data_IF_236974279326
#
_entry.id   IF_236974279326
#
_cell.length_a   1.000
_cell.length_b   1.000
_cell.length_c   1.000
_cell.angle_alpha   90.00
_cell.angle_beta   90.00
_cell.angle_gamma   90.00
#
_symmetry.space_group_name_H-M   'P 1'
#
loop_
_entity.id
_entity.type
_entity.pdbx_description
1 polymer ?
#
# COMPACT_ATOMS: atom_id res chain seq x y z
N UNK A 1 5.16 8.31 -4.41
CA UNK A 1 3.59 8.82 -4.22
C UNK A 1 2.81 9.37 -5.31
N UNK A 2 1.44 9.08 -5.64
CA UNK A 2 0.81 10.11 -6.47
C UNK A 2 0.87 11.19 -6.77
N UNK A 3 1.31 12.15 -5.56
CA UNK A 3 1.43 13.48 -5.64
C UNK A 3 2.89 13.80 -5.91
N UNK A 4 3.13 15.25 -6.21
CA UNK A 4 4.35 16.26 -6.22
C UNK A 4 4.39 16.58 -4.94
N UNK A 5 3.58 16.70 -4.76
CA UNK A 5 3.47 17.74 -2.94
C UNK A 5 2.30 17.67 -2.17
N UNK A 6 2.25 17.34 -1.01
CA UNK A 6 1.35 17.60 -0.12
C UNK A 6 0.79 15.81 0.77
N UNK A 7 -0.13 15.69 0.61
CA UNK A 7 -0.24 14.28 1.29
C UNK A 7 -1.17 13.25 0.48
N UNK A 8 -0.79 12.51 -0.02
CA UNK A 8 -1.39 11.33 -1.04
C UNK A 8 -1.40 10.14 -0.23
N UNK A 9 -2.42 9.24 -1.15
CA UNK A 9 -2.83 7.22 -0.83
C UNK A 9 -1.64 6.67 -2.00
N UNK A 10 -1.01 6.23 -1.63
CA UNK A 10 -0.62 4.98 -2.30
C UNK A 10 -1.06 3.52 -2.62
N UNK A 11 -1.32 2.38 -3.41
CA UNK A 11 -2.04 1.34 -3.09
C UNK A 11 -0.76 0.48 -3.87
N UNK A 12 -0.32 -0.83 -2.76
CA UNK A 12 1.03 -1.93 -2.87
C UNK A 12 0.17 -3.30 -2.98
N UNK A 13 0.30 -4.27 -3.78
CA UNK A 13 0.15 -5.50 -3.94
C UNK A 13 0.22 -5.76 -2.58
N UNK A 14 -0.51 -6.55 -2.18
CA UNK A 14 -0.61 -7.59 -1.09
C UNK A 14 -1.62 -8.48 -1.43
N UNK A 15 -0.47 -9.80 -1.44
CA UNK A 15 -1.10 -11.24 -1.90
C UNK A 15 -0.95 -12.13 -0.95
N UNK A 16 -1.17 -13.43 -0.58
CA UNK A 16 -1.11 -14.10 0.24
C UNK A 16 -0.28 -14.89 -0.58
N UNK A 17 0.85 -15.66 -0.21
CA UNK A 17 1.75 -16.33 -0.74
C UNK A 17 2.02 -17.88 0.10
N UNK A 18 1.09 -18.89 -0.60
CA UNK A 18 1.59 -20.35 -0.21
C UNK A 18 3.46 -20.85 -0.19
N UNK A 19 3.96 -21.78 0.84
CA UNK A 19 5.38 -21.66 0.63
C UNK A 19 6.41 -21.91 -0.47
N UNK A 20 5.86 -22.47 -1.70
CA UNK A 20 6.38 -22.29 -3.08
C UNK A 20 6.36 -21.28 -3.55
N UNK A 21 5.95 -19.83 -3.07
CA UNK A 21 5.89 -18.71 -3.53
C UNK A 21 4.31 -18.75 -4.59
N UNK A 22 3.76 -19.33 -4.57
CA UNK A 22 2.56 -19.04 -5.58
C UNK A 22 1.21 -18.11 -4.79
N UNK A 23 0.82 -17.51 -5.90
CA UNK A 23 -0.54 -17.11 -4.74
C UNK A 23 -1.55 -17.91 -4.41
N UNK A 24 -2.20 -17.45 -3.00
CA UNK A 24 -2.84 -18.48 -2.27
C UNK A 24 -4.14 -17.48 -2.01
N UNK A 25 -5.22 -18.01 -0.87
CA UNK A 25 -5.95 -17.12 -0.19
C UNK A 25 -6.21 -18.14 1.09
N UNK A 26 -5.12 -18.80 1.54
CA UNK A 26 -5.19 -19.48 2.60
C UNK A 26 -4.95 -18.82 4.21
N UNK A 27 -4.12 -17.80 3.92
CA UNK A 27 -3.97 -16.45 4.67
C UNK A 27 -5.04 -16.38 5.71
N UNK A 28 -4.35 -16.00 7.02
CA UNK A 28 -5.46 -15.19 7.87
C UNK A 28 -5.66 -13.61 7.21
N UNK A 29 -7.27 -13.29 7.52
CA UNK A 29 -7.23 -11.63 6.70
C UNK A 29 -6.47 -10.97 7.23
N UNK A 30 -6.74 -11.29 8.77
CA UNK A 30 -6.10 -10.14 10.26
C UNK A 30 -4.93 -10.67 10.27
N UNK A 31 -3.68 -11.31 9.44
CA UNK A 31 -2.49 -11.30 9.45
C UNK A 31 -1.98 -10.76 7.91
N UNK A 32 -2.70 -9.94 7.07
CA UNK A 32 -3.19 -9.39 6.11
C UNK A 32 -2.57 -7.97 6.16
N UNK A 33 -1.55 -7.49 5.79
CA UNK A 33 -1.52 -6.08 5.96
C UNK A 33 -2.01 -4.99 5.20
N UNK A 34 -2.33 -3.72 5.62
CA UNK A 34 -2.70 -2.95 4.84
C UNK A 34 -2.58 -3.07 3.41
N UNK A 35 -2.96 -2.74 2.50
CA UNK A 35 -2.46 -2.54 0.85
C UNK A 35 -2.64 -0.71 0.41
N UNK A 36 -2.82 -0.02 1.14
CA UNK A 36 -3.11 1.60 1.28
C UNK A 36 -1.86 2.00 2.13
N UNK A 37 -1.64 3.19 1.61
CA UNK A 37 -0.66 3.56 2.80
C UNK A 37 -1.10 4.97 2.52
N UNK A 38 -0.79 6.25 3.48
CA UNK A 38 -0.51 7.50 2.99
C UNK A 38 0.80 7.95 2.96
N UNK A 39 0.98 8.76 2.05
CA UNK A 39 2.64 9.07 1.40
C UNK A 39 2.39 10.59 1.94
N UNK A 40 3.61 11.38 2.30
CA UNK A 40 3.51 12.72 2.32
C UNK A 40 4.56 13.35 1.85
N UNK A 41 4.55 14.00 1.40
CA UNK A 41 5.34 14.82 0.22
C UNK A 41 5.59 16.11 0.91
N UNK A 42 6.41 16.96 0.58
CA UNK A 42 6.64 18.64 0.68
C UNK A 42 4.99 19.36 0.79
N UNK A 43 4.61 20.12 1.24
CA UNK A 43 3.50 20.71 1.46
C UNK A 43 3.74 21.72 0.25
N UNK A 44 2.39 21.57 -0.73
CA UNK A 44 2.29 22.40 -1.78
C UNK A 44 2.31 23.79 -2.03
N UNK A 45 2.85 24.32 -2.91
CA UNK A 45 2.81 25.78 -3.27
C UNK A 45 1.30 26.29 -2.72
N UNK A 46 1.69 27.56 -1.68
CA UNK A 46 0.05 28.34 -1.68
C UNK A 46 0.17 29.54 -2.73
N UNK A 47 -0.84 29.26 -3.63
CA UNK A 47 -1.13 30.60 -4.89
C UNK A 47 -1.43 31.50 -4.20
#
# INVERSE_FOLDING_TARGET
>A
CPVSCGEGTRRRKVACLSADGSSSDACAISEKPDDVEICKMDPCPTI
#
